data_IF_321484027283
#
_entry.id   IF_321484027283
#
_cell.length_a   1.000
_cell.length_b   1.000
_cell.length_c   1.000
_cell.angle_alpha   90.00
_cell.angle_beta   90.00
_cell.angle_gamma   90.00
#
_symmetry.space_group_name_H-M   'P 1'
#
loop_
_entity.id
_entity.type
_entity.pdbx_description
1 polymer ?
#
# COMPACT_ATOMS: atom_id res chain seq x y z
N UNK A 1 -31.21 18.01 -4.56
CA UNK A 1 -30.14 17.41 -5.65
C UNK A 1 -31.25 18.36 -7.29
N UNK A 2 -32.49 17.66 -7.09
CA UNK A 2 -33.22 18.14 -8.09
C UNK A 2 -33.48 19.55 -8.35
N UNK A 3 -33.33 20.96 -7.50
CA UNK A 3 -32.70 22.11 -7.36
C UNK A 3 -31.53 22.21 -8.24
N UNK A 4 -30.79 21.92 -8.20
CA UNK A 4 -29.12 22.08 -8.87
C UNK A 4 -29.41 21.55 -10.40
N UNK A 5 -30.17 20.45 -10.63
CA UNK A 5 -30.96 20.04 -12.09
C UNK A 5 -31.74 21.30 -12.73
N UNK A 6 -32.31 22.17 -12.05
CA UNK A 6 -33.31 23.19 -12.16
C UNK A 6 -32.35 24.57 -12.41
N UNK A 7 -31.57 24.03 -11.23
CA UNK A 7 -30.50 25.93 -11.69
C UNK A 7 -29.90 25.93 -12.81
N UNK A 8 -29.49 24.86 -13.49
CA UNK A 8 -28.26 24.10 -14.89
C UNK A 8 -29.66 24.68 -15.84
N UNK A 9 -30.86 24.30 -15.73
CA UNK A 9 -31.53 24.28 -17.09
C UNK A 9 -31.08 25.60 -17.80
N UNK A 10 -30.74 27.21 -17.31
CA UNK A 10 -30.62 28.14 -18.34
C UNK A 10 -29.29 28.33 -18.78
N UNK A 11 -28.82 27.18 -18.30
CA UNK A 11 -27.11 26.94 -18.79
C UNK A 11 -27.25 25.84 -20.08
N UNK A 12 -26.56 26.24 -20.51
CA UNK A 12 -25.63 25.11 -22.11
C UNK A 12 -24.55 24.59 -21.81
N UNK A 13 -24.58 24.67 -20.19
CA UNK A 13 -22.86 24.17 -19.79
C UNK A 13 -23.47 22.70 -18.72
N UNK A 14 -23.63 21.95 -18.73
CA UNK A 14 -23.71 20.84 -17.64
C UNK A 14 -22.56 20.40 -17.03
N UNK A 15 -21.36 20.75 -17.37
CA UNK A 15 -20.13 20.32 -16.53
C UNK A 15 -20.12 20.33 -15.27
N UNK A 16 -19.20 19.48 -14.27
CA UNK A 16 -19.58 19.56 -12.95
C UNK A 16 -17.67 18.76 -13.36
N UNK A 17 -17.40 18.73 -11.45
CA UNK A 17 -16.17 18.28 -11.24
C UNK A 17 -16.64 17.79 -10.01
N UNK A 18 -16.02 16.51 -9.61
CA UNK A 18 -16.27 16.00 -8.36
C UNK A 18 -14.64 16.05 -7.58
N UNK A 19 -14.75 16.28 -6.54
CA UNK A 19 -13.32 16.41 -5.65
C UNK A 19 -13.24 15.74 -4.28
N UNK A 20 -12.77 15.21 -3.94
CA UNK A 20 -12.38 14.50 -2.68
C UNK A 20 -10.53 14.76 -2.51
N UNK A 21 -10.73 15.61 -1.06
CA UNK A 21 -9.72 15.83 -0.36
C UNK A 21 -9.16 14.56 0.64
N UNK A 22 -7.85 13.99 1.29
CA UNK A 22 -7.76 13.15 1.93
C UNK A 22 -6.13 13.55 2.52
N UNK A 23 -7.09 14.43 4.00
CA UNK A 23 -5.72 15.09 4.84
C UNK A 23 -4.66 13.80 5.58
N UNK A 24 -3.18 14.33 5.74
CA UNK A 24 -2.79 13.37 6.51
C UNK A 24 -1.74 13.98 7.21
N UNK A 25 -1.55 13.70 8.72
CA UNK A 25 -1.23 14.39 9.48
C UNK A 25 -0.45 13.30 10.13
N UNK A 26 1.09 13.78 10.21
CA UNK A 26 2.14 12.75 11.04
C UNK A 26 2.32 13.25 12.81
N UNK A 27 3.24 12.63 13.53
CA UNK A 27 3.67 13.09 14.84
C UNK A 27 4.60 13.68 14.28
N UNK A 28 5.29 14.37 13.48
CA UNK A 28 6.49 15.51 13.67
C UNK A 28 5.45 16.64 12.69
N UNK A 29 4.69 16.39 12.72
CA UNK A 29 3.82 17.78 12.20
C UNK A 29 3.61 18.11 10.62
N UNK A 30 3.85 16.65 9.83
CA UNK A 30 3.90 16.95 8.45
C UNK A 30 2.36 16.90 7.92
N UNK A 31 2.19 17.57 6.85
CA UNK A 31 0.49 17.80 6.92
C UNK A 31 0.89 17.55 5.33
N UNK A 32 0.00 16.56 4.45
CA UNK A 32 0.13 16.23 3.13
C UNK A 32 -1.23 16.01 2.65
N UNK A 33 -1.78 16.66 1.57
CA UNK A 33 -3.26 16.66 1.33
C UNK A 33 -3.14 15.59 -0.18
N UNK A 34 -4.05 14.25 -0.53
CA UNK A 34 -4.23 13.87 -1.24
C UNK A 34 -5.37 14.28 -2.10
N UNK A 35 -5.23 15.06 -3.93
CA UNK A 35 -6.84 14.88 -4.28
C UNK A 35 -7.30 14.41 -5.13
N UNK A 36 -8.30 13.68 -4.92
CA UNK A 36 -8.93 12.83 -6.16
C UNK A 36 -9.51 13.69 -6.62
N UNK A 37 -10.05 14.23 -8.30
CA UNK A 37 -10.76 14.71 -9.49
C UNK A 37 -11.43 13.61 -10.33
N UNK A 38 -12.72 13.85 -10.48
CA UNK A 38 -13.42 13.36 -11.28
C UNK A 38 -14.31 14.24 -12.30
N UNK A 39 -13.78 14.40 -13.52
CA UNK A 39 -14.80 15.02 -14.44
C UNK A 39 -16.21 14.64 -14.75
N UNK A 40 -17.23 15.26 -15.04
CA UNK A 40 -18.38 14.78 -15.91
C UNK A 40 -19.38 15.68 -15.67
N UNK A 41 -20.24 15.18 -16.01
CA UNK A 41 -21.41 16.37 -16.29
C UNK A 41 -22.52 16.14 -15.20
N UNK A 42 -23.66 17.33 -15.41
CA UNK A 42 -25.10 17.21 -14.61
C UNK A 42 -26.18 16.95 -15.43
N UNK A 43 -26.88 15.62 -14.78
CA UNK A 43 -28.21 15.19 -15.32
C UNK A 43 -28.88 16.44 -15.36
N UNK A 44 -29.77 16.03 -16.57
CA UNK A 44 -31.15 17.31 -16.49
C UNK A 44 -32.11 16.95 -15.84
N UNK A 45 -31.95 15.70 -14.90
CA UNK A 45 -33.43 14.96 -14.17
C UNK A 45 -32.23 14.25 -13.78
N UNK A 46 -32.77 13.92 -11.70
CA UNK A 46 -32.31 12.95 -11.37
C UNK A 46 -32.60 11.33 -11.73
N UNK A 47 -31.81 10.68 -11.61
CA UNK A 47 -31.83 9.11 -12.17
C UNK A 47 -30.89 8.17 -11.39
N UNK A 48 -31.50 6.87 -10.92
CA UNK A 48 -31.03 5.94 -10.07
C UNK A 48 -32.09 6.15 -8.84
N UNK A 49 -31.00 4.83 -7.88
CA UNK A 49 -31.77 5.09 -6.37
C UNK A 49 -30.99 5.80 -5.56
N UNK A 50 -31.55 7.33 -5.31
CA UNK A 50 -30.92 8.02 -4.05
C UNK A 50 -29.89 7.07 -3.09
N UNK A 51 -28.72 6.99 -2.62
CA UNK A 51 -28.29 6.46 -1.87
C UNK A 51 -27.53 7.42 -0.93
N UNK A 52 -27.22 8.55 -1.73
CA UNK A 52 -26.01 9.58 -1.32
C UNK A 52 -26.29 10.44 -2.03
N UNK A 53 -26.23 12.47 -1.08
CA UNK A 53 -25.94 13.13 -2.11
C UNK A 53 -26.46 13.52 -3.77
N UNK A 54 -24.95 14.01 -4.40
CA UNK A 54 -25.20 14.22 -5.80
C UNK A 54 -25.16 12.84 -6.87
N UNK A 55 -25.31 11.69 -6.30
CA UNK A 55 -24.83 10.47 -6.68
C UNK A 55 -26.06 10.02 -8.23
N UNK A 56 -27.24 10.96 -7.57
CA UNK A 56 -28.30 10.38 -8.94
C UNK A 56 -28.13 11.56 -9.68
N UNK A 57 -27.45 12.70 -9.82
CA UNK A 57 -26.88 13.59 -10.92
C UNK A 57 -26.08 13.78 -11.40
N UNK A 58 -24.65 13.29 -11.25
CA UNK A 58 -23.79 13.20 -11.53
C UNK A 58 -23.11 12.48 -12.59
N UNK A 59 -22.92 12.57 -13.64
CA UNK A 59 -22.71 11.38 -15.01
C UNK A 59 -20.90 11.64 -14.83
N UNK A 60 -20.59 10.53 -15.00
CA UNK A 60 -19.03 10.87 -14.90
C UNK A 60 -18.31 10.74 -16.56
N UNK A 61 -17.34 11.57 -16.69
CA UNK A 61 -16.94 11.33 -18.17
C UNK A 61 -16.53 10.24 -18.76
N UNK A 62 -17.26 10.29 -20.15
CA UNK A 62 -17.47 9.17 -21.05
C UNK A 62 -18.25 7.92 -20.14
N UNK A 63 -19.34 8.02 -19.82
CA UNK A 63 -20.73 7.46 -19.12
C UNK A 63 -21.77 8.01 -19.54
N UNK A 64 -22.62 7.50 -19.80
CA UNK A 64 -24.08 7.61 -19.86
C UNK A 64 -25.15 7.68 -18.86
N UNK A 65 -24.31 6.95 -17.90
CA UNK A 65 -25.47 6.65 -16.53
C UNK A 65 -25.20 7.38 -15.18
N UNK A 66 -25.71 7.94 -13.96
CA UNK A 66 -25.20 8.64 -13.07
C UNK A 66 -24.76 7.54 -12.01
N UNK A 67 -24.43 8.37 -11.01
CA UNK A 67 -23.46 7.19 -9.75
C UNK A 67 -24.21 6.73 -9.44
N UNK A 68 -25.70 6.81 -9.08
CA UNK A 68 -26.64 5.95 -8.55
C UNK A 68 -27.36 5.41 -9.12
N UNK A 69 -27.02 4.88 -10.50
CA UNK A 69 -27.27 4.17 -11.57
C UNK A 69 -26.36 2.87 -11.93
N UNK A 70 -24.91 3.39 -11.22
CA UNK A 70 -23.85 2.05 -11.21
C UNK A 70 -23.98 1.08 -10.42
N UNK A 71 -23.45 0.23 -10.48
CA UNK A 71 -22.89 -1.13 -9.28
C UNK A 71 -22.30 -0.33 -8.12
N UNK A 72 -22.06 -1.02 -7.18
CA UNK A 72 -20.73 -0.53 -6.51
C UNK A 72 -19.33 -1.09 -7.04
N UNK A 73 -19.30 -1.72 -7.75
CA UNK A 73 -17.92 -2.28 -8.52
C UNK A 73 -18.04 -1.41 -9.41
N UNK A 74 -18.90 -1.02 -10.50
CA UNK A 74 -19.15 0.14 -11.57
C UNK A 74 -18.04 1.24 -10.45
N UNK A 75 -18.53 2.20 -9.68
CA UNK A 75 -18.56 3.02 -8.80
C UNK A 75 -17.19 3.32 -8.48
N UNK A 76 -16.49 2.37 -7.81
CA UNK A 76 -15.48 2.08 -7.52
C UNK A 76 -14.03 1.86 -8.16
N UNK A 77 -14.38 1.72 -9.44
CA UNK A 77 -13.40 2.17 -10.81
C UNK A 77 -12.54 3.00 -10.60
N UNK A 78 -13.89 3.86 -10.06
CA UNK A 78 -14.07 5.72 -11.04
C UNK A 78 -14.30 6.65 -10.10
N UNK A 79 -13.69 6.28 -8.52
CA UNK A 79 -14.44 7.10 -7.41
C UNK A 79 -13.12 7.92 -7.13
N UNK A 80 -13.53 8.85 -6.92
CA UNK A 80 -12.33 10.20 -6.83
C UNK A 80 -11.85 10.02 -5.15
N UNK A 81 -12.29 9.00 -4.57
CA UNK A 81 -12.30 8.56 -3.21
C UNK A 81 -11.33 7.93 -3.52
N UNK A 82 -10.86 6.79 -4.32
CA UNK A 82 -9.96 5.89 -5.07
C UNK A 82 -8.73 6.65 -5.09
N UNK A 83 -8.58 7.49 -5.53
CA UNK A 83 -7.87 8.16 -6.86
C UNK A 83 -6.87 9.14 -5.21
N UNK A 84 -7.56 9.53 -4.29
CA UNK A 84 -6.95 10.05 -3.27
C UNK A 84 -6.40 9.07 -2.31
N UNK A 85 -6.86 7.88 -2.07
CA UNK A 85 -6.33 7.24 -1.02
C UNK A 85 -4.80 6.12 -1.59
N UNK A 86 -5.07 5.80 -3.77
CA UNK A 86 -4.11 5.62 -4.20
C UNK A 86 -2.93 6.66 -4.39
N UNK A 87 -2.97 7.84 -3.71
CA UNK A 87 -2.14 8.76 -3.57
C UNK A 87 -1.62 8.58 -2.01
N UNK A 88 -2.32 9.03 -1.23
CA UNK A 88 -1.77 8.72 0.05
C UNK A 88 -0.78 7.28 0.18
N UNK A 89 -1.67 6.25 -0.59
CA UNK A 89 -0.85 4.82 -0.03
C UNK A 89 0.53 5.14 -0.50
N UNK A 90 0.60 5.84 -2.08
CA UNK A 90 1.79 5.60 -2.87
C UNK A 90 2.74 6.49 -1.85
N UNK A 91 2.27 7.69 -1.36
CA UNK A 91 3.62 8.72 -1.00
C UNK A 91 3.70 8.95 0.25
N UNK A 92 3.30 7.95 1.16
CA UNK A 92 3.13 7.95 2.94
C UNK A 92 3.16 6.37 3.15
N UNK A 93 3.05 5.79 2.73
CA UNK A 93 2.64 3.78 2.88
C UNK A 93 3.53 3.25 2.39
N UNK A 94 3.89 3.66 1.31
CA UNK A 94 4.91 3.27 0.80
C UNK A 94 6.19 3.30 1.04
N UNK A 95 6.51 4.62 1.71
CA UNK A 95 8.25 5.16 2.06
C UNK A 95 7.74 5.08 3.29
N UNK A 96 6.65 5.06 4.50
CA UNK A 96 7.04 4.41 5.58
C UNK A 96 7.41 3.00 5.95
N UNK A 97 6.61 2.28 4.97
CA UNK A 97 6.52 0.51 4.65
C UNK A 97 7.99 0.05 4.44
N UNK A 98 8.39 0.77 3.23
CA UNK A 98 10.20 0.87 2.89
C UNK A 98 11.01 0.82 3.74
N UNK A 99 10.67 2.00 4.54
CA UNK A 99 11.93 2.42 5.64
C UNK A 99 11.72 1.68 7.41
N UNK A 100 10.63 1.13 7.57
CA UNK A 100 10.31 -0.22 8.37
C UNK A 100 10.94 -1.45 7.70
N UNK A 101 10.63 -1.93 6.47
CA UNK A 101 11.57 -3.04 5.72
C UNK A 101 12.91 -3.42 5.66
N UNK A 102 13.49 -1.69 5.90
CA UNK A 102 14.96 -1.49 6.05
C UNK A 102 15.58 -1.48 7.27
N UNK A 103 14.85 -0.99 8.24
CA UNK A 103 14.69 -1.02 9.62
C UNK A 103 15.05 -2.45 10.09
N UNK A 104 13.34 -3.37 9.71
CA UNK A 104 13.66 -4.52 10.30
C UNK A 104 14.58 -5.39 9.03
N UNK A 105 15.06 -5.52 8.71
CA UNK A 105 16.39 -5.97 7.51
C UNK A 105 17.76 -6.03 8.34
N UNK A 106 18.01 -4.79 9.09
CA UNK A 106 19.15 -4.23 9.99
C UNK A 106 19.15 -5.14 11.30
N UNK A 107 17.71 -5.00 11.70
CA UNK A 107 17.28 -5.70 13.32
C UNK A 107 17.70 -7.05 12.69
N UNK A 108 16.85 -7.75 12.12
CA UNK A 108 17.47 -9.37 11.68
C UNK A 108 19.11 -9.56 11.58
N UNK A 109 19.52 -8.71 10.51
CA UNK A 109 21.08 -8.71 10.41
C UNK A 109 21.84 -8.59 12.36
N UNK A 110 21.53 -7.61 12.60
CA UNK A 110 21.95 -7.62 14.57
C UNK A 110 21.84 -8.76 14.95
N UNK A 111 20.10 -9.15 14.97
CA UNK A 111 20.08 -10.43 15.52
C UNK A 111 20.88 -11.78 15.25
N UNK A 112 20.78 -11.65 14.32
CA UNK A 112 21.42 -12.99 13.73
C UNK A 112 23.08 -12.88 14.27
N UNK A 113 23.56 -12.03 13.83
CA UNK A 113 25.19 -11.39 14.34
C UNK A 113 25.34 -11.69 15.75
N UNK A 114 24.34 -11.30 16.10
CA UNK A 114 24.28 -11.66 17.96
C UNK A 114 23.92 -12.79 18.55
N UNK A 115 23.28 -13.32 18.03
CA UNK A 115 22.40 -14.89 18.56
C UNK A 115 22.81 -15.98 17.79
N UNK A 116 23.52 -16.10 16.85
CA UNK A 116 23.92 -17.40 16.27
C UNK A 116 25.36 -17.30 15.75
N UNK A 117 26.12 -18.15 16.03
CA UNK A 117 27.63 -18.23 15.77
C UNK A 117 27.72 -18.63 14.39
N UNK A 118 28.62 -18.82 13.60
CA UNK A 118 29.02 -18.98 12.42
C UNK A 118 28.64 -20.28 11.97
N UNK A 119 28.80 -21.39 12.62
CA UNK A 119 28.08 -22.69 12.33
C UNK A 119 27.00 -22.94 12.54
N UNK A 120 26.36 -21.91 13.40
CA UNK A 120 24.89 -22.14 13.77
C UNK A 120 23.94 -21.51 12.53
N UNK A 121 24.55 -20.43 11.91
CA UNK A 121 24.11 -19.78 10.85
C UNK A 121 24.30 -20.98 9.35
N UNK A 122 25.37 -21.79 9.41
CA UNK A 122 25.35 -22.85 8.43
C UNK A 122 24.70 -23.94 8.27
N UNK A 123 24.07 -24.37 9.54
CA UNK A 123 22.68 -25.14 10.02
C UNK A 123 21.87 -24.17 9.03
N UNK A 124 21.45 -22.77 9.96
CA UNK A 124 20.26 -22.17 9.47
C UNK A 124 20.31 -22.16 7.52
N UNK A 125 21.24 -21.96 6.81
CA UNK A 125 21.67 -22.27 5.23
C UNK A 125 21.12 -23.83 5.03
N UNK A 126 21.28 -25.10 6.02
CA UNK A 126 21.07 -26.03 5.29
C UNK A 126 19.57 -26.08 5.39
N UNK A 127 18.84 -25.50 6.39
CA UNK A 127 17.71 -25.82 6.79
C UNK A 127 16.96 -25.08 5.86
N UNK A 128 17.48 -24.25 5.03
CA UNK A 128 17.08 -23.07 3.85
C UNK A 128 17.18 -23.64 2.48
N UNK A 129 17.46 -25.23 2.36
CA UNK A 129 18.38 -25.68 1.19
C UNK A 129 19.07 -24.78 0.73
N UNK A 130 20.24 -23.99 1.18
CA UNK A 130 21.46 -23.14 0.50
C UNK A 130 22.15 -24.00 0.80
N UNK A 131 22.84 -24.09 -0.68
CA UNK A 131 24.17 -25.03 -0.71
C UNK A 131 25.68 -24.44 0.14
N UNK A 132 26.16 -25.50 0.51
CA UNK A 132 27.60 -24.92 2.07
C UNK A 132 28.56 -24.23 1.01
N UNK A 133 28.26 -24.60 -0.67
CA UNK A 133 29.72 -23.70 -1.05
C UNK A 133 28.77 -22.70 -1.61
N UNK A 134 27.88 -21.96 -1.28
CA UNK A 134 27.49 -20.92 -1.58
C UNK A 134 28.20 -19.56 -1.46
N UNK A 135 28.78 -19.60 -0.36
CA UNK A 135 29.57 -18.40 0.15
C UNK A 135 30.87 -18.65 0.49
N UNK A 136 31.37 -18.62 0.05
CA UNK A 136 32.80 -19.60 0.65
C UNK A 136 33.63 -18.36 1.26
N UNK A 137 34.18 -18.57 2.38
CA UNK A 137 35.87 -17.68 2.62
C UNK A 137 34.96 -16.14 3.52
N UNK A 138 33.45 -16.00 3.69
CA UNK A 138 32.98 -15.06 4.49
C UNK A 138 33.80 -14.67 5.66
N UNK A 139 33.79 -14.01 6.76
CA UNK A 139 33.71 -14.12 8.15
C UNK A 139 32.11 -14.08 8.91
N UNK A 140 32.09 -14.39 9.85
CA UNK A 140 30.89 -13.88 10.39
C UNK A 140 29.52 -12.90 10.40
N UNK A 141 29.99 -11.68 10.02
CA UNK A 141 29.47 -10.59 9.36
C UNK A 141 28.90 -10.35 8.36
N UNK A 142 29.77 -10.85 7.68
CA UNK A 142 29.73 -11.15 6.07
C UNK A 142 28.84 -12.00 5.32
N UNK A 143 29.29 -13.30 5.97
CA UNK A 143 28.41 -14.43 5.97
C UNK A 143 26.64 -14.10 6.53
N UNK A 144 26.15 -13.51 7.78
CA UNK A 144 24.82 -13.25 8.04
C UNK A 144 24.09 -11.95 6.69
N UNK A 145 25.10 -11.47 6.41
CA UNK A 145 24.57 -10.60 5.25
C UNK A 145 24.25 -11.38 4.05
N UNK A 146 25.30 -11.77 3.39
CA UNK A 146 24.68 -12.69 2.43
C UNK A 146 23.72 -13.96 2.52
N UNK A 147 23.61 -14.19 3.21
CA UNK A 147 22.57 -15.09 3.86
C UNK A 147 20.96 -14.49 4.02
N UNK A 148 20.71 -13.13 4.15
CA UNK A 148 19.87 -11.90 3.76
C UNK A 148 19.68 -11.96 2.61
N UNK A 149 20.76 -11.20 1.84
CA UNK A 149 20.58 -10.96 0.71
C UNK A 149 20.30 -12.29 -0.25
N UNK A 150 20.92 -13.44 -0.30
CA UNK A 150 20.35 -14.47 -0.66
C UNK A 150 19.30 -15.10 -0.81
N UNK A 151 18.35 -15.17 0.40
CA UNK A 151 16.72 -15.21 0.89
C UNK A 151 16.45 -14.25 0.54
N UNK A 152 16.24 -12.95 -0.07
CA UNK A 152 15.91 -11.61 -0.72
C UNK A 152 15.39 -12.34 -1.81
N UNK A 153 16.56 -12.46 -2.87
CA UNK A 153 16.85 -12.91 -4.46
C UNK A 153 15.87 -14.26 -4.17
N UNK A 154 15.58 -14.80 -3.56
CA UNK A 154 14.70 -16.31 -3.73
C UNK A 154 13.62 -16.45 -2.98
N UNK A 155 13.43 -15.13 -2.06
CA UNK A 155 11.89 -15.47 -1.66
C UNK A 155 11.64 -16.47 -0.47
N UNK A 156 13.31 -16.61 0.63
CA UNK A 156 12.68 -17.30 1.65
C UNK A 156 12.87 -16.65 2.85
N UNK A 157 12.74 -15.27 2.54
CA UNK A 157 12.90 -14.26 4.49
C UNK A 157 12.17 -14.66 4.97
N UNK A 158 10.98 -14.99 4.24
CA UNK A 158 9.58 -15.37 5.52
C UNK A 158 10.07 -17.06 6.20
N UNK A 159 10.70 -17.80 5.48
CA UNK A 159 11.19 -19.26 6.27
C UNK A 159 12.67 -19.10 6.41
N UNK A 160 13.97 -18.24 6.69
CA UNK A 160 14.53 -17.26 7.67
C UNK A 160 13.60 -16.50 8.49
N UNK A 161 13.35 -16.45 8.83
CA UNK A 161 12.41 -15.30 10.20
C UNK A 161 12.05 -16.47 10.93
N UNK A 162 11.07 -17.15 10.13
CA UNK A 162 10.85 -18.33 11.15
C UNK A 162 11.69 -19.05 11.87
N UNK A 163 12.62 -19.74 10.92
CA UNK A 163 13.75 -20.37 11.95
C UNK A 163 14.19 -19.90 12.76
N UNK A 164 14.68 -18.26 12.44
CA UNK A 164 15.60 -17.66 13.34
C UNK A 164 14.43 -17.20 14.79
N UNK A 165 13.14 -17.06 14.42
CA UNK A 165 12.31 -17.21 15.97
C UNK A 165 11.99 -18.34 16.88
N UNK A 166 12.54 -19.90 15.93
CA UNK A 166 12.15 -21.18 16.37
C UNK A 166 13.09 -21.13 17.18
N UNK A 167 14.54 -21.36 16.55
CA UNK A 167 15.58 -21.22 16.94
C UNK A 167 15.96 -20.26 18.40
N UNK A 168 15.42 -19.49 18.35
CA UNK A 168 15.89 -18.11 19.46
C UNK A 168 14.35 -17.44 19.58
N UNK A 169 13.57 -17.92 20.74
CA UNK A 169 12.27 -17.18 21.10
C UNK A 169 12.64 -16.44 22.05
N UNK A 170 13.47 -16.18 22.63
CA UNK A 170 13.69 -15.26 23.72
C UNK A 170 14.12 -13.93 22.89
N UNK A 171 14.14 -14.13 21.69
CA UNK A 171 15.08 -12.54 20.70
C UNK A 171 13.45 -11.71 20.06
N UNK A 172 13.88 -10.56 20.61
CA UNK A 172 13.02 -9.65 19.61
C UNK A 172 12.83 -9.36 18.67
N UNK A 173 12.61 -10.34 17.47
CA UNK A 173 12.87 -10.35 16.21
C UNK A 173 11.60 -9.62 15.08
N UNK A 174 12.19 -8.92 14.29
CA UNK A 174 11.34 -7.79 13.18
C UNK A 174 10.18 -8.85 13.50
N UNK A 175 9.04 -8.22 13.00
CA UNK A 175 7.50 -8.78 12.73
C UNK A 175 6.98 -9.22 11.56
N UNK A 176 7.67 -7.85 10.44
CA UNK A 176 7.22 -8.26 8.90
C UNK A 176 9.26 -8.26 8.07
N UNK A 177 9.01 -8.80 6.93
CA UNK A 177 10.17 -8.70 6.16
C UNK A 177 9.98 -8.25 4.62
#
# INVERSE_FOLDING_TARGET
VDGICKMLRPFDNPAATVITDLAYHNPDGLVKVFRGILHGTIAPEPRGTQVFGWDVIFIPAGQDKTFAEMSLEQRNTISTRKVAVAGFYTAVLKEEHAEAILQNRILLRKLMIRYFTRSEMETLCFDLGIDKDTFPDLNKIEFAQEIILYCERYNLMKELLTLCREQRPHAEWPEEL
#
